data_IF_486863474524
#
_entry.id   IF_486863474524
#
_cell.length_a   1.000
_cell.length_b   1.000
_cell.length_c   1.000
_cell.angle_alpha   90.00
_cell.angle_beta   90.00
_cell.angle_gamma   90.00
#
_symmetry.space_group_name_H-M   'P 1'
#
loop_
_entity.id
_entity.type
_entity.pdbx_description
1 polymer ?
#
# COMPACT_ATOMS: atom_id res chain seq x y z
N UNK A 1 -3.68 5.09 -9.26
CA UNK A 1 -2.83 5.63 -9.43
C UNK A 1 -1.69 4.95 -10.16
N UNK A 2 -1.45 3.33 -9.88
CA UNK A 2 -0.45 2.83 -11.00
C UNK A 2 -0.50 3.32 -12.63
N UNK A 3 -1.58 3.36 -13.19
CA UNK A 3 -1.72 3.54 -14.21
C UNK A 3 -1.52 5.05 -14.92
N UNK A 4 -1.38 6.02 -13.86
CA UNK A 4 -1.54 7.63 -13.93
C UNK A 4 0.28 7.84 -14.37
N UNK A 5 1.44 7.26 -13.73
CA UNK A 5 2.60 7.80 -14.32
C UNK A 5 2.95 6.88 -15.73
N UNK A 6 2.33 6.08 -16.03
CA UNK A 6 2.56 5.52 -17.63
C UNK A 6 2.32 6.44 -18.40
N UNK A 7 0.61 7.07 -18.07
CA UNK A 7 0.33 7.98 -19.32
C UNK A 7 1.08 9.39 -19.42
N UNK A 8 1.57 9.60 -18.26
CA UNK A 8 2.62 10.68 -17.98
C UNK A 8 3.52 10.78 -18.81
N UNK A 9 4.32 9.77 -18.31
CA UNK A 9 5.56 9.09 -18.89
C UNK A 9 5.30 9.20 -20.52
N UNK A 10 4.54 8.49 -20.93
CA UNK A 10 4.31 8.65 -22.53
C UNK A 10 3.75 9.86 -22.93
N UNK A 11 3.11 10.89 -22.24
CA UNK A 11 2.55 11.94 -23.55
C UNK A 11 4.25 12.64 -22.85
N UNK A 12 4.71 12.54 -21.91
CA UNK A 12 6.03 13.21 -21.98
C UNK A 12 7.36 13.05 -22.98
N UNK A 13 7.00 11.67 -22.73
CA UNK A 13 8.52 11.09 -23.80
C UNK A 13 7.88 11.34 -25.40
N UNK A 14 6.90 10.99 -25.50
CA UNK A 14 6.38 11.19 -27.09
C UNK A 14 6.59 13.00 -27.41
N UNK A 15 5.99 13.66 -26.57
CA UNK A 15 5.67 15.14 -26.71
C UNK A 15 7.00 15.25 -26.99
N UNK A 16 8.03 15.12 -26.39
CA UNK A 16 9.79 15.18 -26.01
C UNK A 16 10.24 14.56 -27.89
N UNK A 17 10.19 13.68 -27.48
CA UNK A 17 10.18 13.08 -29.49
C UNK A 17 9.60 14.11 -30.30
N UNK A 18 8.32 13.96 -30.20
CA UNK A 18 8.07 15.02 -31.34
C UNK A 18 8.48 16.67 -31.31
N UNK A 19 8.87 17.23 -30.13
CA UNK A 19 9.93 18.27 -30.28
C UNK A 19 11.33 18.05 -31.03
N UNK A 20 11.81 17.23 -30.81
CA UNK A 20 12.94 16.63 -31.14
C UNK A 20 13.01 16.21 -33.02
N UNK A 21 11.99 16.41 -33.74
CA UNK A 21 11.25 16.44 -35.09
C UNK A 21 11.22 14.67 -35.04
N UNK A 22 11.01 13.94 -34.66
CA UNK A 22 10.82 12.28 -34.57
C UNK A 22 9.48 12.58 -35.83
N UNK A 23 9.47 11.67 -36.79
CA UNK A 23 7.94 11.61 -37.57
C UNK A 23 6.92 11.36 -37.00
N UNK A 24 5.89 11.78 -37.25
CA UNK A 24 4.83 10.94 -36.90
C UNK A 24 4.35 9.96 -37.38
N UNK A 25 3.77 8.97 -36.62
CA UNK A 25 3.87 7.47 -37.72
C UNK A 25 2.68 7.06 -36.82
N UNK A 26 1.47 6.83 -37.39
CA UNK A 26 0.08 5.95 -36.73
C UNK A 26 0.34 4.49 -35.46
N UNK A 27 1.79 4.32 -35.88
CA UNK A 27 2.34 3.29 -35.09
C UNK A 27 2.35 3.74 -33.69
N UNK A 28 2.89 4.78 -33.84
CA UNK A 28 2.97 5.49 -32.44
C UNK A 28 1.77 5.44 -31.45
N UNK A 29 0.74 5.22 -31.54
CA UNK A 29 -0.33 4.89 -30.58
C UNK A 29 -0.50 3.50 -30.33
N UNK A 30 -0.11 3.16 -30.32
CA UNK A 30 0.31 1.50 -29.81
C UNK A 30 0.90 1.51 -28.68
N UNK A 31 2.09 2.52 -28.55
CA UNK A 31 2.85 2.83 -27.69
C UNK A 31 2.44 3.25 -26.26
N UNK A 32 1.50 4.13 -26.13
CA UNK A 32 0.79 4.00 -24.66
C UNK A 32 -0.27 2.67 -24.29
N UNK A 33 -0.36 2.28 -25.44
CA UNK A 33 -1.51 0.60 -24.45
C UNK A 33 0.43 -0.16 -24.10
N UNK A 34 1.59 -0.51 -25.25
CA UNK A 34 2.81 -1.29 -24.76
C UNK A 34 3.31 -0.99 -23.12
N UNK A 35 3.76 0.44 -22.82
CA UNK A 35 3.68 0.89 -22.20
C UNK A 35 3.14 0.80 -20.34
N UNK A 36 2.14 1.42 -20.90
CA UNK A 36 1.00 1.01 -19.68
C UNK A 36 0.90 -0.53 -19.26
N UNK A 37 1.24 -1.45 -20.34
CA UNK A 37 1.61 -3.02 -19.89
C UNK A 37 2.51 -3.08 -18.24
N UNK A 38 3.47 -2.69 -18.79
CA UNK A 38 5.16 -2.68 -18.53
C UNK A 38 4.96 -1.99 -17.20
N UNK A 39 4.58 -0.37 -17.61
CA UNK A 39 4.28 0.49 -16.01
C UNK A 39 3.61 0.00 -15.08
N UNK A 40 2.08 -0.75 -15.33
CA UNK A 40 1.66 -1.35 -14.58
C UNK A 40 2.02 -2.30 -13.84
N UNK A 41 2.90 -3.68 -14.40
CA UNK A 41 3.58 -4.29 -13.81
C UNK A 41 4.34 -3.89 -13.00
N UNK A 42 5.34 -3.30 -13.16
CA UNK A 42 6.29 -2.62 -11.86
C UNK A 42 5.73 -1.91 -10.71
N UNK A 43 4.75 -1.09 -11.49
CA UNK A 43 3.57 -0.96 -9.82
C UNK A 43 2.82 -1.64 -9.17
N UNK A 44 2.50 -2.80 -9.57
CA UNK A 44 2.31 -3.80 -8.73
C UNK A 44 3.03 -4.51 -8.48
N UNK A 45 4.14 -4.92 -8.65
CA UNK A 45 5.92 -5.26 -8.08
C UNK A 45 5.71 -4.43 -6.78
N UNK A 46 6.15 -3.24 -7.06
CA UNK A 46 6.30 -2.43 -6.08
C UNK A 46 5.26 -2.38 -4.51
N UNK A 47 3.71 -2.52 -5.11
CA UNK A 47 1.97 -2.35 -4.11
C UNK A 47 2.76 -3.69 -3.50
N UNK A 48 3.19 -4.90 -3.80
CA UNK A 48 3.17 -5.98 -3.10
C UNK A 48 4.29 -6.25 -2.33
N UNK A 49 5.40 -5.64 -2.90
CA UNK A 49 6.66 -5.93 -1.44
C UNK A 49 6.35 -4.74 -0.26
N UNK A 50 5.49 -3.31 -1.12
CA UNK A 50 5.06 -3.01 0.25
C UNK A 50 3.84 -3.12 1.16
N UNK A 51 3.36 -4.11 0.85
CA UNK A 51 2.09 -4.57 1.56
C UNK A 51 3.03 -6.00 2.69
N UNK A 52 4.14 -6.86 1.91
CA UNK A 52 4.50 -7.70 2.64
C UNK A 52 5.38 -7.40 3.76
N UNK A 53 6.56 -5.91 3.56
CA UNK A 53 6.90 -5.21 4.32
C UNK A 53 6.42 -4.44 5.38
N UNK A 54 4.91 -3.87 4.85
CA UNK A 54 4.21 -3.25 5.87
C UNK A 54 3.59 -4.35 6.67
N UNK A 55 3.04 -5.41 6.47
CA UNK A 55 3.24 -6.76 7.09
C UNK A 55 4.11 -6.93 8.27
N UNK A 56 4.94 -7.13 7.79
CA UNK A 56 6.40 -7.64 8.46
C UNK A 56 6.83 -6.38 9.62
N UNK A 57 6.29 -5.50 9.37
CA UNK A 57 6.49 -4.39 10.60
C UNK A 57 5.50 -4.16 11.65
N UNK A 58 4.21 -4.38 10.96
CA UNK A 58 3.44 -4.61 11.71
C UNK A 58 3.41 -5.70 12.71
N UNK A 59 4.01 -6.95 12.31
CA UNK A 59 4.26 -8.23 13.19
C UNK A 59 5.40 -7.74 14.33
N UNK A 60 6.66 -7.17 13.81
CA UNK A 60 7.86 -7.04 14.20
C UNK A 60 7.96 -5.43 14.37
N UNK A 61 7.50 -4.39 15.48
CA UNK A 61 7.71 -2.88 15.53
C UNK A 61 8.99 -2.93 15.45
N UNK A 62 9.48 -2.17 14.80
CA UNK A 62 10.88 -1.73 14.46
C UNK A 62 10.87 -0.19 15.55
N UNK A 63 11.92 0.43 16.43
CA UNK A 63 11.83 1.82 16.75
C UNK A 63 12.27 2.41 15.60
N UNK A 64 12.10 3.39 15.05
CA UNK A 64 11.94 4.17 14.21
C UNK A 64 11.09 4.40 12.88
N UNK A 65 9.95 3.04 12.97
CA UNK A 65 9.11 2.81 11.95
C UNK A 65 8.60 3.97 11.33
N UNK A 66 9.04 4.51 9.94
CA UNK A 66 8.56 5.84 9.46
C UNK A 66 8.23 5.21 8.09
N UNK A 67 7.35 5.78 7.06
CA UNK A 67 6.71 5.54 5.67
C UNK A 67 8.19 5.43 4.44
N UNK A 68 9.22 6.80 4.70
CA UNK A 68 10.55 6.50 3.95
C UNK A 68 10.96 5.38 4.24
N UNK A 69 11.16 4.63 5.75
CA UNK A 69 12.36 3.50 6.00
C UNK A 69 11.45 2.22 5.43
N UNK A 70 10.05 2.03 5.11
CA UNK A 70 9.31 1.20 4.20
C UNK A 70 9.99 1.50 2.73
N UNK A 71 9.52 2.49 2.42
CA UNK A 71 10.08 2.77 1.01
C UNK A 71 11.20 2.17 0.77
N UNK A 72 12.07 2.53 1.31
CA UNK A 72 13.42 1.95 1.35
C UNK A 72 14.01 0.74 1.37
N UNK A 73 13.44 0.00 2.06
CA UNK A 73 13.18 -1.48 2.22
C UNK A 73 12.66 -2.22 1.16
N UNK A 74 11.17 -1.25 0.29
CA UNK A 74 10.67 -1.89 -0.55
C UNK A 74 11.32 -1.68 -2.17
N UNK A 75 11.95 -0.78 -2.03
CA UNK A 75 12.73 -0.29 -3.04
C UNK A 75 14.13 -0.55 -3.41
N UNK A 76 14.66 -1.01 -1.91
CA UNK A 76 15.91 -2.13 -2.18
C UNK A 76 15.06 -3.46 -2.83
N UNK A 77 14.40 -3.77 -2.58
CA UNK A 77 13.77 -5.37 -2.72
C UNK A 77 13.26 -5.62 -4.42
N UNK A 78 12.71 -4.22 -4.76
CA UNK A 78 11.70 -4.12 -5.97
C UNK A 78 12.66 -3.52 -7.04
N UNK A 79 13.59 -2.71 -6.71
CA UNK A 79 14.35 -1.35 -7.38
C UNK A 79 14.93 -2.04 -8.50
N UNK A 80 15.89 -3.63 -8.19
CA UNK A 80 16.68 -4.25 -9.13
C UNK A 80 16.04 -5.05 -10.15
N UNK A 81 14.89 -5.43 -9.56
CA UNK A 81 14.13 -6.07 -10.73
C UNK A 81 13.16 -5.34 -11.78
N UNK A 82 12.64 -4.02 -10.95
CA UNK A 82 12.30 -2.98 -12.13
C UNK A 82 13.27 -2.63 -13.17
N UNK A 83 14.72 -2.58 -12.80
CA UNK A 83 15.85 -1.97 -13.63
C UNK A 83 16.17 -2.58 -14.45
N UNK A 84 16.20 -4.33 -14.39
CA UNK A 84 15.87 -5.42 -15.25
C UNK A 84 14.88 -5.67 -16.23
N UNK A 85 13.58 -5.46 -15.68
CA UNK A 85 12.81 -5.25 -16.75
C UNK A 85 12.66 -3.74 -17.65
N UNK A 86 13.08 -2.85 -17.27
CA UNK A 86 13.77 -1.73 -18.30
C UNK A 86 14.67 -1.76 -19.12
N UNK A 87 15.38 -1.90 -18.71
CA UNK A 87 16.81 -2.61 -19.69
C UNK A 87 16.75 -3.92 -20.28
N UNK A 88 15.82 -4.93 -19.93
CA UNK A 88 15.78 -5.68 -21.08
C UNK A 88 14.48 -5.02 -22.31
N UNK A 89 13.53 -4.61 -22.02
CA UNK A 89 12.69 -4.00 -22.68
C UNK A 89 13.15 -2.88 -23.57
N UNK A 90 14.44 -1.79 -22.97
CA UNK A 90 14.74 -0.95 -23.95
C UNK A 90 15.82 -1.74 -24.92
N UNK A 91 16.73 -2.73 -23.97
CA UNK A 91 17.30 -3.73 -25.35
C UNK A 91 16.58 -4.73 -26.29
N UNK A 92 15.58 -4.75 -26.18
CA UNK A 92 14.34 -5.70 -27.22
C UNK A 92 14.22 -4.69 -28.47
N UNK A 93 14.19 -3.27 -27.71
CA UNK A 93 13.54 -2.14 -28.59
C UNK A 93 14.47 -1.80 -29.59
N UNK A 94 16.10 -1.68 -28.74
CA UNK A 94 17.26 -1.51 -29.46
C UNK A 94 17.75 -2.19 -30.44
N UNK A 95 17.05 -3.73 -30.51
CA UNK A 95 17.20 -4.87 -31.33
C UNK A 95 16.80 -4.77 -32.58
N UNK A 96 15.27 -4.48 -31.46
CA UNK A 96 14.24 -4.18 -32.90
C UNK A 96 14.50 -3.39 -34.00
N UNK A 97 14.99 -2.06 -33.27
CA UNK A 97 14.94 -1.00 -34.59
C UNK A 97 16.28 -0.88 -35.32
N UNK A 98 16.98 -2.37 -34.52
CA UNK A 98 18.17 -2.27 -36.22
C UNK A 98 17.69 -3.18 -36.70
N UNK A 99 16.60 -4.16 -36.43
CA UNK A 99 16.11 -5.33 -37.60
C UNK A 99 15.10 -4.76 -38.47
N UNK A 100 14.81 -4.25 -37.98
CA UNK A 100 13.23 -3.76 -38.50
C UNK A 100 12.43 -2.87 -39.50
N UNK A 101 11.85 -3.05 -40.42
CA UNK A 101 11.30 -1.93 -41.42
C UNK A 101 11.27 -0.63 -40.90
N UNK A 102 11.00 0.69 -41.61
CA UNK A 102 11.31 2.03 -40.91
C UNK A 102 10.36 2.81 -40.08
N UNK A 103 9.13 1.36 -40.44
CA UNK A 103 7.83 1.72 -39.42
C UNK A 103 7.80 1.25 -37.98
N UNK A 104 8.83 0.31 -37.74
CA UNK A 104 8.86 -0.56 -36.52
C UNK A 104 9.81 0.26 -36.17
N UNK A 105 10.56 0.46 -36.70
CA UNK A 105 12.02 1.08 -35.69
C UNK A 105 11.60 2.59 -35.15
N UNK A 106 10.63 3.38 -35.75
CA UNK A 106 9.86 4.42 -35.27
C UNK A 106 9.04 4.31 -34.06
N UNK A 107 8.62 2.93 -33.75
CA UNK A 107 7.88 1.96 -32.92
C UNK A 107 8.94 1.87 -31.72
N UNK A 108 9.95 1.85 -32.06
CA UNK A 108 11.32 1.08 -31.06
C UNK A 108 11.82 1.97 -30.71
N UNK A 109 11.93 3.62 -31.71
CA UNK A 109 12.80 4.41 -30.56
C UNK A 109 11.13 4.95 -29.83
N UNK A 110 10.20 5.06 -30.20
CA UNK A 110 8.65 5.40 -29.00
C UNK A 110 9.02 4.90 -28.00
N UNK A 111 8.64 3.88 -27.90
CA UNK A 111 8.99 2.77 -26.77
C UNK A 111 9.84 2.97 -26.12
N UNK A 112 10.88 2.82 -26.55
CA UNK A 112 12.49 3.00 -25.59
C UNK A 112 12.44 4.10 -24.52
N UNK A 113 11.71 5.67 -25.54
CA UNK A 113 11.76 6.54 -24.46
C UNK A 113 11.33 6.51 -23.74
N UNK A 114 9.81 5.92 -23.96
CA UNK A 114 8.41 6.33 -23.29
C UNK A 114 9.10 4.92 -21.97
N UNK A 115 9.71 4.25 -22.21
CA UNK A 115 9.97 3.07 -20.77
C UNK A 115 11.05 3.55 -20.26
N UNK A 116 12.18 4.59 -20.92
CA UNK A 116 13.09 5.22 -20.24
C UNK A 116 12.71 6.64 -19.33
N UNK A 117 11.97 6.98 -19.75
CA UNK A 117 11.36 8.25 -18.68
C UNK A 117 10.23 7.71 -17.64
N UNK A 118 9.61 6.62 -18.09
CA UNK A 118 8.67 5.79 -17.08
C UNK A 118 8.97 5.59 -16.35
N UNK A 119 10.75 4.98 -16.34
CA UNK A 119 11.36 4.12 -15.31
C UNK A 119 11.69 5.21 -14.24
N UNK A 120 12.14 6.57 -14.61
CA UNK A 120 12.19 7.59 -13.85
C UNK A 120 10.95 8.41 -13.07
N UNK A 121 9.69 8.26 -13.47
CA UNK A 121 8.68 8.45 -13.08
C UNK A 121 8.25 7.77 -11.80
N UNK A 122 8.48 6.28 -12.17
CA UNK A 122 8.60 5.35 -11.49
C UNK A 122 9.20 5.35 -10.25
N UNK A 123 10.45 5.33 -10.47
CA UNK A 123 11.41 5.66 -8.66
C UNK A 123 11.24 6.88 -8.54
N UNK A 124 10.93 8.19 -8.89
CA UNK A 124 10.54 9.32 -8.38
C UNK A 124 9.02 9.58 -7.72
N UNK A 125 8.11 9.50 -8.91
CA UNK A 125 6.73 10.33 -8.76
C UNK A 125 5.76 8.90 -8.01
N UNK A 126 6.23 7.30 -8.54
CA UNK A 126 5.06 6.64 -8.13
C UNK A 126 5.97 6.48 -6.82
N UNK A 127 7.06 6.18 -6.35
CA UNK A 127 7.70 6.53 -4.92
C UNK A 127 7.25 7.48 -3.80
N UNK A 128 7.17 8.17 -4.43
CA UNK A 128 6.38 9.54 -3.90
C UNK A 128 5.39 9.63 -3.07
N UNK A 129 4.62 9.40 -4.23
CA UNK A 129 2.90 9.01 -4.29
C UNK A 129 2.54 7.47 -2.70
N UNK A 130 3.52 6.67 -3.15
CA UNK A 130 3.37 5.30 -2.07
C UNK A 130 3.84 6.11 0.03
N UNK A 131 4.86 6.64 -0.37
CA UNK A 131 5.00 6.93 1.01
C UNK A 131 4.38 8.23 1.44
N UNK A 132 3.34 8.89 0.89
CA UNK A 132 2.36 9.63 1.00
C UNK A 132 1.01 8.80 1.63
N UNK A 133 0.98 8.05 0.14
CA UNK A 133 -0.32 7.05 0.65
C UNK A 133 -0.20 5.82 2.48
N UNK A 134 1.23 5.72 2.59
CA UNK A 134 1.82 5.21 3.19
C UNK A 134 1.62 5.82 5.05
N UNK A 135 1.87 7.00 4.41
CA UNK A 135 1.82 7.44 5.74
C UNK A 135 0.52 7.89 6.41
N UNK A 136 -0.64 8.31 5.24
CA UNK A 136 -2.11 8.08 5.78
C UNK A 136 -2.48 6.93 6.10
N UNK A 137 -1.76 5.87 5.41
CA UNK A 137 -1.74 3.97 6.25
C UNK A 137 -1.91 4.00 7.97
N UNK A 138 -0.49 4.44 7.97
CA UNK A 138 0.30 4.59 9.73
C UNK A 138 -0.82 5.67 10.70
N UNK A 139 -1.07 6.62 10.43
CA UNK A 139 -1.68 7.29 10.84
C UNK A 139 -3.62 6.60 10.83
N UNK A 140 -3.89 6.62 9.99
CA UNK A 140 -5.50 5.83 10.16
C UNK A 140 -5.28 4.38 10.97
N UNK A 141 -4.20 3.58 11.10
CA UNK A 141 -4.61 2.91 12.04
C UNK A 141 -3.87 3.12 13.25
N UNK A 142 -3.28 4.27 13.58
CA UNK A 142 -2.87 4.94 15.14
C UNK A 142 -4.05 5.68 15.28
N UNK A 143 -4.94 6.27 14.60
CA UNK A 143 -6.23 6.62 15.15
C UNK A 143 -7.34 5.23 15.52
N UNK A 144 -7.18 4.54 15.08
CA UNK A 144 -7.93 3.01 15.13
C UNK A 144 -7.47 2.24 16.40
N UNK A 145 -6.21 2.29 16.88
CA UNK A 145 -5.58 1.73 18.27
C UNK A 145 -5.54 2.80 18.91
N UNK A 146 -6.03 3.77 19.02
CA UNK A 146 -6.55 5.13 20.02
C UNK A 146 -7.37 5.00 20.70
N UNK A 147 -8.76 4.50 19.50
CA UNK A 147 -10.22 4.34 19.68
C UNK A 147 -10.50 3.42 20.31
N UNK A 148 -9.80 2.36 20.13
CA UNK A 148 -9.86 0.58 20.37
C UNK A 148 -9.24 0.32 21.64
N UNK A 149 -7.93 1.31 22.43
CA UNK A 149 -8.14 1.33 23.26
C UNK A 149 -8.85 2.38 24.71
N UNK A 150 -9.45 3.04 23.37
CA UNK A 150 -10.41 4.01 24.41
C UNK A 150 -11.99 3.47 25.08
N UNK A 151 -11.99 2.78 24.00
CA UNK A 151 -13.37 1.59 23.55
C UNK A 151 -12.96 0.43 25.19
N UNK A 152 -11.87 -0.15 24.68
CA UNK A 152 -11.39 -1.40 25.82
C UNK A 152 -11.54 -1.16 27.04
N UNK A 153 -11.00 0.51 27.52
CA UNK A 153 -10.64 1.14 28.68
C UNK A 153 -11.97 1.70 29.33
N UNK A 154 -12.68 1.89 28.15
CA UNK A 154 -14.30 2.52 28.65
C UNK A 154 -15.04 1.07 29.20
N UNK A 155 -14.81 -0.11 28.31
CA UNK A 155 -15.73 -1.59 28.96
C UNK A 155 -14.99 -2.07 30.07
N UNK A 156 -13.75 -1.73 30.54
CA UNK A 156 -12.98 -1.96 31.49
C UNK A 156 -12.85 -1.46 32.83
N UNK A 157 -13.40 -0.25 32.36
CA UNK A 157 -13.62 0.80 33.71
C UNK A 157 -16.04 0.55 33.78
N UNK A 158 -16.07 0.13 32.68
CA UNK A 158 -17.43 -0.07 33.13
C UNK A 158 -17.88 -1.55 34.04
N UNK A 159 -17.06 -2.09 33.16
CA UNK A 159 -17.22 -3.79 34.11
C UNK A 159 -16.72 -3.43 35.50
N UNK A 160 -15.61 -3.00 35.67
CA UNK A 160 -15.27 -2.39 36.96
C UNK A 160 -16.15 -2.41 37.96
N UNK A 161 -16.62 -0.99 37.36
CA UNK A 161 -17.71 -0.29 37.73
C UNK A 161 -18.79 -1.02 38.51
N UNK A 162 -19.69 -2.13 37.33
CA UNK A 162 -20.57 -3.15 37.37
C UNK A 162 -20.08 -3.96 38.64
N UNK A 163 -18.98 -4.41 38.29
CA UNK A 163 -18.63 -5.48 39.74
C UNK A 163 -18.28 -4.69 40.98
N UNK A 164 -17.84 -3.47 41.23
CA UNK A 164 -17.87 -3.11 42.07
C UNK A 164 -19.45 -2.46 42.92
N UNK A 165 -20.08 -2.37 42.08
CA UNK A 165 -21.93 -1.92 42.16
C UNK A 165 -22.23 -3.32 42.80
N UNK A 166 -22.05 -4.51 42.36
CA UNK A 166 -22.64 -5.35 42.31
C UNK A 166 -21.96 -6.65 43.59
N UNK A 167 -20.84 -6.10 44.22
CA UNK A 167 -20.09 -6.33 45.24
C UNK A 167 -20.55 -5.63 46.40
N UNK A 168 -21.01 -4.42 46.04
CA UNK A 168 -21.39 -3.27 47.66
C UNK A 168 -22.76 -3.38 47.85
N UNK A 169 -23.21 -4.23 46.65
CA UNK A 169 -25.30 -4.57 46.77
C UNK A 169 -25.03 -5.95 47.59
N UNK A 170 -23.97 -6.76 47.23
CA UNK A 170 -23.60 -8.26 47.59
C UNK A 170 -23.44 -8.11 49.64
N UNK A 171 -22.30 -6.85 49.40
CA UNK A 171 -21.58 -6.84 50.99
C UNK A 171 -23.07 -6.32 51.87
N UNK A 172 -24.32 -5.35 51.49
CA UNK A 172 -25.22 -5.14 51.90
C UNK A 172 -26.34 -6.00 52.14
N UNK A 173 -26.65 -7.71 51.16
CA UNK A 173 -26.93 -8.31 51.28
C UNK A 173 -26.49 -9.81 52.40
N UNK A 174 -25.09 -9.47 52.41
CA UNK A 174 -24.42 -10.78 53.16
C UNK A 174 -24.92 -9.53 54.69
N UNK A 175 -24.72 -8.12 55.34
CA UNK A 175 -25.18 -7.70 56.12
C UNK A 175 -26.68 -7.63 56.62
N UNK A 176 -27.57 -8.24 55.54
CA UNK A 176 -29.41 -8.19 55.74
C UNK A 176 -29.22 -9.88 56.10
N UNK A 177 -28.53 -10.60 55.48
CA UNK A 177 -28.73 -12.48 56.11
C UNK A 177 -27.91 -12.86 57.19
N UNK A 178 -27.17 -12.24 57.80
CA UNK A 178 -26.92 -12.61 59.02
C UNK A 178 -27.62 -11.77 60.34
N UNK A 179 -28.79 -11.41 60.01
CA UNK A 179 -29.99 -10.46 60.69
C UNK A 179 -31.27 -11.27 60.34
N UNK A 180 -31.27 -12.15 59.56
CA UNK A 180 -32.80 -13.15 59.29
C UNK A 180 -32.71 -14.30 58.84
N UNK A 181 -31.90 -15.11 59.39
CA UNK A 181 -32.39 -16.53 59.10
C UNK A 181 -33.49 -17.08 60.16
N UNK A 182 -34.54 -17.40 59.46
CA UNK A 182 -34.95 -18.75 59.11
C UNK A 182 -36.10 -19.03 58.31
N UNK A 183 -35.75 -19.50 56.90
CA UNK A 183 -36.90 -20.24 56.44
C UNK A 183 -36.12 -21.46 55.51
N UNK A 184 -35.73 -22.13 55.85
CA UNK A 184 -36.14 -24.07 56.03
C UNK A 184 -37.25 -24.15 54.29
N UNK A 185 -36.30 -24.93 53.74
CA UNK A 185 -36.70 -25.78 52.89
C UNK A 185 -38.53 -25.91 52.10
N UNK A 186 -38.16 -25.22 51.18
CA UNK A 186 -39.49 -26.04 49.67
C UNK A 186 -39.38 -25.86 48.24
N UNK A 187 -38.88 -27.02 47.75
CA UNK A 187 -39.47 -27.01 46.21
C UNK A 187 -38.49 -26.96 45.22
N UNK A 188 -37.98 -28.37 44.96
CA UNK A 188 -37.72 -29.06 43.47
C UNK A 188 -39.38 -29.26 42.89
N UNK A 189 -40.12 -29.79 41.82
CA UNK A 189 -39.41 -29.77 41.06
C UNK A 189 -40.34 -28.90 39.26
N UNK A 190 -39.91 -29.05 38.07
CA UNK A 190 -39.67 -30.32 37.48
C UNK A 190 -38.68 -29.82 36.20
#
# INVERSE_FOLDING_TARGET
MACICPFMACGTALGALFFIGVRFGSILCVTPFLVLAIGVDDAYLMIHSWQRVTKELRENPVKGDCAAYRLAQVLSDTGPAIMISALTNMSADAVGAFTSSPEITLLCYGNAACIFVDFIYQITLYSAVMVLAGHFEVENERERSLTQRVECGADETSDSLEQVQRKNFMEDEEFYLVQFVPFRSALRPC
#
